data_IF_683343109981
#
_entry.id   IF_683343109981
#
_cell.length_a   1.000
_cell.length_b   1.000
_cell.length_c   1.000
_cell.angle_alpha   90.00
_cell.angle_beta   90.00
_cell.angle_gamma   90.00
#
_symmetry.space_group_name_H-M   'P 1'
#
loop_
_entity.id
_entity.type
_entity.pdbx_description
1 polymer ?
#
# COMPACT_ATOMS: atom_id res chain seq x y z
N UNK A 1 12.17 5.06 -16.69
CA UNK A 1 11.31 5.33 -15.74
C UNK A 1 11.35 4.89 -14.06
N UNK A 2 11.36 5.89 -12.85
CA UNK A 2 12.10 5.85 -11.67
C UNK A 2 11.79 4.45 -10.67
N UNK A 3 12.26 3.67 -10.24
CA UNK A 3 11.82 2.58 -9.22
C UNK A 3 12.64 2.80 -7.98
N UNK A 4 11.96 2.22 -6.64
CA UNK A 4 12.72 1.99 -6.01
C UNK A 4 12.94 0.67 -4.87
N UNK A 5 13.59 -0.13 -4.90
CA UNK A 5 13.56 -1.05 -4.65
C UNK A 5 13.64 -1.23 -2.67
N UNK A 6 12.87 -1.71 -2.37
CA UNK A 6 12.98 -2.29 -0.95
C UNK A 6 13.83 -3.62 -0.70
N UNK A 7 14.38 -3.87 0.69
CA UNK A 7 14.50 -5.05 0.64
C UNK A 7 13.91 -5.04 2.37
N UNK A 8 13.10 -6.15 2.29
CA UNK A 8 12.27 -6.45 3.11
C UNK A 8 12.37 -7.45 3.94
N UNK A 9 12.94 -7.98 5.68
CA UNK A 9 13.35 -8.54 6.16
C UNK A 9 11.45 -9.22 6.41
N UNK A 10 11.43 -10.90 6.37
CA UNK A 10 10.58 -11.88 6.32
C UNK A 10 9.14 -10.71 7.31
N UNK A 11 9.56 -10.39 8.43
CA UNK A 11 8.30 -9.61 9.07
C UNK A 11 8.28 -8.41 8.22
N UNK A 12 8.66 -7.88 8.00
CA UNK A 12 8.40 -6.40 6.88
C UNK A 12 7.43 -7.12 5.65
N UNK A 13 8.14 -7.93 5.13
CA UNK A 13 7.18 -8.46 3.55
C UNK A 13 5.99 -9.12 4.32
N UNK A 14 5.65 -9.44 5.73
CA UNK A 14 4.22 -10.00 5.50
C UNK A 14 3.31 -8.92 6.19
N UNK A 15 4.15 -7.46 6.89
CA UNK A 15 3.21 -5.99 7.27
C UNK A 15 2.98 -5.46 6.14
N UNK A 16 3.67 -5.61 5.00
CA UNK A 16 3.66 -5.14 3.29
C UNK A 16 2.41 -5.91 2.94
N UNK A 17 2.48 -7.62 3.07
CA UNK A 17 1.59 -8.20 1.93
C UNK A 17 0.20 -7.41 2.81
N UNK A 18 0.30 -7.83 4.37
CA UNK A 18 -1.13 -7.20 5.12
C UNK A 18 -1.89 -5.93 4.59
N UNK A 19 -1.09 -4.71 4.73
CA UNK A 19 -0.96 -3.85 3.96
C UNK A 19 -1.82 -3.35 2.59
N UNK A 20 -1.06 -4.51 1.51
CA UNK A 20 -1.79 -4.31 0.41
C UNK A 20 -3.43 -5.33 0.25
N UNK A 21 -3.17 -6.22 0.90
CA UNK A 21 -4.45 -7.13 1.02
C UNK A 21 -5.49 -6.17 1.09
N UNK A 22 -5.50 -5.65 2.51
CA UNK A 22 -6.60 -4.34 3.23
C UNK A 22 -6.50 -3.26 2.77
N UNK A 23 -5.74 -2.84 1.70
CA UNK A 23 -5.80 -1.94 0.47
C UNK A 23 -6.74 -2.19 -0.30
N UNK A 24 -6.49 -3.27 -1.30
CA UNK A 24 -7.55 -4.05 -2.49
C UNK A 24 -8.81 -4.68 -1.82
N UNK A 25 -8.81 -4.53 -0.92
CA UNK A 25 -10.27 -4.84 -0.27
C UNK A 25 -11.08 -3.88 -0.08
N UNK A 26 -10.90 -2.64 0.24
CA UNK A 26 -11.40 -1.53 0.11
C UNK A 26 -11.84 -0.67 -1.33
N UNK A 27 -13.26 -0.87 -1.45
CA UNK A 27 -13.76 -0.29 -2.64
C UNK A 27 -13.18 1.03 -3.02
N UNK A 28 -12.99 1.53 -4.32
CA UNK A 28 -11.76 2.67 -4.73
C UNK A 28 -10.75 3.02 -4.10
N UNK A 29 -9.62 1.73 -3.74
CA UNK A 29 -8.55 2.27 -3.64
C UNK A 29 -7.76 2.78 -4.50
N UNK A 30 -8.13 1.60 -5.77
CA UNK A 30 -7.04 1.80 -6.84
C UNK A 30 -7.53 2.45 -7.92
N UNK A 31 -8.44 3.96 -7.46
CA UNK A 31 -9.12 4.89 -8.26
C UNK A 31 -8.20 6.49 -8.64
N UNK A 32 -7.58 6.79 -9.42
CA UNK A 32 -7.26 7.61 -10.18
C UNK A 32 -8.30 8.93 -9.82
N UNK A 33 -8.13 9.61 -8.20
CA UNK A 33 -9.36 10.76 -8.69
C UNK A 33 -9.78 11.40 -9.18
N UNK A 34 -8.57 11.78 -10.10
CA UNK A 34 -8.74 12.81 -11.38
C UNK A 34 -9.52 11.87 -12.59
N UNK A 35 -8.66 11.04 -12.62
CA UNK A 35 -9.47 10.22 -13.42
C UNK A 35 -10.92 9.65 -13.30
N UNK A 36 -11.20 9.41 -12.52
CA UNK A 36 -12.10 7.70 -11.94
C UNK A 36 -11.73 6.78 -12.41
N UNK A 37 -10.72 6.55 -12.78
CA UNK A 37 -10.26 4.83 -13.70
C UNK A 37 -9.08 4.38 -12.92
N UNK A 38 -8.97 3.08 -13.04
CA UNK A 38 -8.29 2.54 -12.16
C UNK A 38 -6.29 2.16 -12.28
N UNK A 39 -5.83 2.66 -11.44
CA UNK A 39 -4.23 3.04 -11.73
C UNK A 39 -3.92 1.45 -12.51
N UNK A 40 -3.22 1.92 -14.01
CA UNK A 40 -2.35 0.83 -14.61
C UNK A 40 -1.39 0.29 -13.88
N UNK A 41 -0.73 0.51 -13.00
CA UNK A 41 0.09 0.21 -11.98
C UNK A 41 -0.03 0.69 -10.50
N UNK A 42 -1.04 0.22 -10.20
CA UNK A 42 -1.30 0.65 -8.39
C UNK A 42 -0.88 -0.78 -7.90
N UNK A 43 -1.35 -1.10 -6.59
CA UNK A 43 -0.84 -2.16 -5.66
C UNK A 43 -0.95 -3.19 -6.46
N UNK A 44 -2.09 -3.51 -7.46
CA UNK A 44 -2.68 -4.93 -7.77
C UNK A 44 -1.82 -5.88 -8.39
N UNK A 45 -0.47 -5.24 -8.41
CA UNK A 45 0.81 -5.75 -9.21
C UNK A 45 1.79 -6.60 -8.06
N UNK A 46 1.60 -5.72 -7.28
CA UNK A 46 2.60 -6.31 -5.72
C UNK A 46 2.00 -7.74 -5.28
N UNK A 47 1.42 -8.32 -4.88
CA UNK A 47 1.09 -9.63 -4.57
C UNK A 47 1.41 -10.75 -5.46
N UNK A 48 1.26 -10.78 -6.42
CA UNK A 48 2.42 -11.58 -7.46
C UNK A 48 3.67 -11.54 -7.28
N UNK A 49 4.68 -10.33 -7.17
CA UNK A 49 5.93 -10.31 -6.55
C UNK A 49 6.50 -10.18 -5.10
N UNK A 50 5.26 -10.34 -4.06
CA UNK A 50 5.14 -10.33 -2.64
C UNK A 50 5.71 -11.88 -2.18
N UNK A 51 4.17 -12.61 -2.69
CA UNK A 51 3.36 -13.58 -1.82
C UNK A 51 4.58 -14.96 -2.06
N UNK A 52 4.89 -14.81 -2.68
CA UNK A 52 5.76 -15.73 -3.53
C UNK A 52 6.91 -15.97 -2.52
N UNK A 53 8.25 -14.58 -1.84
CA UNK A 53 9.32 -14.39 -0.90
C UNK A 53 8.60 -14.61 0.37
N UNK A 54 7.42 -14.54 0.98
CA UNK A 54 6.94 -13.93 2.47
C UNK A 54 7.22 -15.60 3.33
N UNK A 55 7.91 -16.54 2.65
CA UNK A 55 8.58 -17.29 3.94
C UNK A 55 10.28 -17.58 3.91
N UNK A 56 10.58 -16.78 3.26
CA UNK A 56 12.24 -16.57 2.89
C UNK A 56 12.07 -15.16 3.64
N UNK A 57 14.01 -15.87 4.11
CA UNK A 57 14.19 -14.63 5.26
C UNK A 57 14.11 -12.98 5.16
N UNK A 58 14.35 -12.46 3.16
CA UNK A 58 14.20 -11.62 3.51
C UNK A 58 13.68 -11.49 1.43
N UNK A 59 12.63 -10.19 1.21
CA UNK A 59 11.98 -10.10 0.02
C UNK A 59 12.86 -8.79 -0.88
N UNK A 60 12.49 -9.22 -1.78
CA UNK A 60 13.11 -7.83 -2.83
C UNK A 60 11.69 -7.55 -3.40
N UNK A 61 11.48 -6.36 -3.51
CA UNK A 61 10.65 -5.21 -3.96
C UNK A 61 10.68 -4.47 -4.70
N UNK A 62 10.17 -4.12 -5.87
CA UNK A 62 10.42 -2.90 -6.89
C UNK A 62 8.98 -2.31 -6.90
N UNK A 63 9.04 -0.85 -6.26
CA UNK A 63 8.12 -0.15 -6.29
C UNK A 63 8.15 1.03 -7.46
N UNK A 64 7.12 1.32 -8.25
CA UNK A 64 7.04 2.46 -8.96
C UNK A 64 6.50 3.70 -8.26
N UNK A 65 6.79 5.44 -8.46
CA UNK A 65 6.65 6.18 -7.43
C UNK A 65 5.37 6.78 -6.67
N UNK A 66 4.19 5.96 -7.43
CA UNK A 66 2.79 5.46 -7.26
C UNK A 66 2.91 4.65 -6.21
N UNK A 67 3.08 3.46 -6.38
CA UNK A 67 2.92 2.46 -5.61
C UNK A 67 3.45 2.30 -4.49
N UNK A 68 4.88 3.27 -4.05
CA UNK A 68 5.37 3.53 -3.09
C UNK A 68 4.10 4.58 -2.16
N UNK A 69 3.80 5.69 -2.74
CA UNK A 69 2.68 6.42 -2.40
C UNK A 69 1.49 5.98 -2.13
N UNK A 70 1.00 4.89 -2.52
CA UNK A 70 -0.48 4.00 -1.97
C UNK A 70 0.36 3.36 -1.27
N UNK A 71 1.47 2.87 -1.05
CA UNK A 71 1.82 1.75 -0.07
C UNK A 71 1.74 2.10 1.18
N UNK A 72 2.21 3.95 1.16
CA UNK A 72 2.06 4.45 2.15
C UNK A 72 0.79 4.94 3.01
N UNK A 73 -0.24 4.88 1.88
CA UNK A 73 -1.30 5.00 2.46
C UNK A 73 -1.71 3.83 3.08
N UNK A 74 -1.43 3.17 2.42
CA UNK A 74 -2.05 1.28 2.92
C UNK A 74 -1.25 1.03 4.26
N UNK A 75 -0.18 1.60 4.78
CA UNK A 75 0.37 1.37 5.80
C UNK A 75 -0.36 2.29 6.75
N UNK A 76 -0.76 3.42 6.42
CA UNK A 76 -1.35 4.05 7.32
C UNK A 76 -3.20 3.75 7.89
N UNK A 77 -4.00 2.69 6.97
CA UNK A 77 -5.23 2.58 6.88
C UNK A 77 -5.19 1.24 8.30
N UNK A 78 -4.11 0.33 7.59
CA UNK A 78 -4.16 -0.87 8.23
C UNK A 78 -3.67 -0.63 10.04
N UNK A 79 -2.71 0.42 9.92
CA UNK A 79 -2.24 1.02 11.29
C UNK A 79 -3.52 1.52 12.42
N UNK A 80 -4.19 2.29 11.52
CA UNK A 80 -5.03 2.40 12.33
C UNK A 80 -6.00 1.37 12.68
N UNK A 81 -6.70 0.52 11.95
CA UNK A 81 -7.52 -1.09 11.81
C UNK A 81 -6.56 -1.68 12.99
N UNK A 82 -5.46 -1.58 13.14
CA UNK A 82 -4.78 -2.52 14.27
C UNK A 82 -4.95 -2.04 15.50
N UNK A 83 -4.62 -0.94 15.55
CA UNK A 83 -4.77 0.13 16.73
C UNK A 83 -6.34 0.30 17.73
N UNK A 84 -7.63 0.07 16.68
CA UNK A 84 -8.45 -1.03 17.21
C UNK A 84 -9.24 -2.21 17.61
N UNK A 85 -8.41 -2.92 17.01
CA UNK A 85 -8.69 -4.25 16.60
C UNK A 85 -9.12 -5.14 18.17
N UNK A 86 -8.10 -4.84 18.78
CA UNK A 86 -8.27 -5.63 20.33
C UNK A 86 -9.66 -5.26 20.66
N UNK A 87 -9.70 -3.89 20.68
CA UNK A 87 -11.09 -3.28 21.50
C UNK A 87 -12.59 -4.33 20.50
N UNK A 88 -12.10 -4.29 18.87
CA UNK A 88 -13.84 -4.77 18.48
C UNK A 88 -13.66 -6.59 18.75
N UNK A 89 -12.41 -6.98 18.58
CA UNK A 89 -11.89 -8.20 19.32
C UNK A 89 -12.90 -8.74 20.61
N UNK A 90 -12.73 -7.68 21.90
CA UNK A 90 -13.42 -7.96 22.70
C UNK A 90 -14.36 -7.62 22.61
N UNK A 91 -15.29 -6.79 21.49
CA UNK A 91 -16.70 -6.77 21.23
C UNK A 91 -17.43 -7.73 20.81
N UNK A 92 -16.98 -8.37 19.74
CA UNK A 92 -17.10 -9.21 19.18
C UNK A 92 -17.52 -11.05 20.28
N UNK A 93 -16.64 -10.88 20.98
CA UNK A 93 -16.72 -12.25 21.75
C UNK A 93 -16.47 -13.32 21.50
N UNK A 94 -17.20 -14.12 21.57
CA UNK A 94 -17.92 -15.44 20.90
C UNK A 94 -19.23 -15.70 19.66
N UNK A 95 -19.29 -14.60 19.46
CA UNK A 95 -20.37 -13.57 17.81
C UNK A 95 -19.09 -13.76 17.17
N UNK A 96 -19.85 -13.83 15.81
CA UNK A 96 -19.12 -14.08 14.89
C UNK A 96 -19.31 -12.81 14.08
N UNK A 97 -19.28 -11.41 14.45
CA UNK A 97 -19.09 -10.05 14.40
C UNK A 97 -17.94 -9.96 13.72
N UNK A 98 -17.85 -9.13 12.67
CA UNK A 98 -16.56 -8.95 11.97
C UNK A 98 -15.83 -7.94 12.68
N UNK A 99 -14.41 -8.01 12.90
CA UNK A 99 -13.10 -7.59 14.30
C UNK A 99 -12.91 -6.43 13.04
N UNK A 100 -13.20 -6.39 12.11
CA UNK A 100 -12.77 -5.35 10.79
C UNK A 100 -13.87 -5.07 9.70
N UNK A 101 -13.71 -3.94 9.39
CA UNK A 101 -14.75 -3.28 8.26
C UNK A 101 -14.14 -3.75 6.52
N UNK A 102 -12.77 -4.39 6.81
CA UNK A 102 -12.42 -4.77 5.18
C UNK A 102 -12.71 -6.49 4.92
N UNK A 103 -13.16 -7.17 3.94
CA UNK A 103 -13.68 -8.46 3.97
C UNK A 103 -12.35 -9.06 3.85
N UNK A 104 -12.40 -10.19 4.78
CA UNK A 104 -11.15 -11.32 4.99
C UNK A 104 -9.86 -11.13 5.22
N UNK A 105 -10.11 -9.73 6.16
CA UNK A 105 -8.77 -8.68 7.23
C UNK A 105 -8.41 -10.06 8.06
N UNK A 106 -9.47 -10.47 9.15
CA UNK A 106 -8.99 -10.96 10.17
C UNK A 106 -8.51 -12.13 9.67
N UNK A 107 -8.74 -13.09 8.71
CA UNK A 107 -7.94 -14.31 8.14
C UNK A 107 -6.87 -13.93 7.97
N UNK A 108 -6.44 -12.92 7.16
CA UNK A 108 -5.32 -12.60 6.03
C UNK A 108 -4.31 -11.96 7.78
N UNK A 109 -4.69 -11.23 8.38
CA UNK A 109 -4.15 -10.44 9.55
C UNK A 109 -3.26 -12.26 11.04
N UNK A 110 -4.48 -12.71 11.20
CA UNK A 110 -4.00 -14.14 11.76
C UNK A 110 -3.68 -14.93 10.99
N UNK A 111 -3.01 -15.27 10.00
CA UNK A 111 -2.40 -16.42 9.26
C UNK A 111 -0.96 -15.66 8.78
N UNK A 112 -0.93 -14.49 8.58
CA UNK A 112 0.70 -13.81 8.75
C UNK A 112 0.77 -13.65 9.89
N UNK A 113 0.25 -13.56 10.60
CA UNK A 113 0.41 -13.20 12.56
C UNK A 113 0.37 -13.62 12.96
N UNK A 114 0.24 -15.05 13.36
CA UNK A 114 -0.11 -16.20 14.39
C UNK A 114 -0.31 -15.67 15.47
N UNK A 115 0.53 -15.32 16.51
CA UNK A 115 0.89 -14.52 17.61
C UNK A 115 -0.42 -13.69 18.08
N UNK A 116 -1.33 -13.32 17.12
CA UNK A 116 -2.20 -12.31 17.29
C UNK A 116 -3.62 -13.03 17.38
N UNK A 117 -3.35 -14.29 17.09
CA UNK A 117 -4.33 -15.47 17.28
C UNK A 117 -4.64 -15.69 19.31
N UNK A 118 -3.48 -15.62 19.29
CA UNK A 118 -3.69 -16.02 20.81
C UNK A 118 -3.59 -14.37 21.70
N UNK A 119 -2.97 -13.65 21.17
CA UNK A 119 -3.15 -12.53 22.10
C UNK A 119 -3.39 -11.44 21.30
N UNK A 120 -4.66 -10.80 21.31
CA UNK A 120 -5.23 -9.74 20.16
C UNK A 120 -4.50 -9.12 20.23
N UNK A 121 -4.21 -8.15 21.57
CA UNK A 121 -3.39 -7.09 22.09
C UNK A 121 -2.40 -6.31 21.39
N UNK A 122 -1.15 -7.76 21.49
CA UNK A 122 -0.21 -7.67 19.66
C UNK A 122 -0.10 -6.78 18.38
N UNK A 123 -1.71 -6.60 18.21
CA UNK A 123 -2.00 -6.34 16.74
C UNK A 123 -1.71 -4.60 17.14
N UNK A 124 -1.63 -4.27 18.65
CA UNK A 124 -1.06 -3.03 18.75
C UNK A 124 0.53 -3.05 18.53
N UNK A 125 1.20 -3.91 18.80
CA UNK A 125 2.61 -3.76 18.71
C UNK A 125 3.14 -3.88 17.19
N UNK A 126 1.83 -4.74 16.43
CA UNK A 126 2.14 -4.43 15.21
C UNK A 126 1.79 -3.40 14.42
N UNK A 127 0.73 -2.61 14.78
CA UNK A 127 0.66 -1.03 14.68
C UNK A 127 1.51 -0.44 14.42
N UNK A 128 2.88 -0.50 16.18
CA UNK A 128 3.88 0.21 16.14
C UNK A 128 5.20 0.17 14.90
N UNK A 129 5.07 -1.37 14.47
CA UNK A 129 6.13 -2.16 13.92
C UNK A 129 5.94 -1.34 12.14
N UNK A 130 4.68 -1.34 12.11
CA UNK A 130 3.95 -0.81 10.69
C UNK A 130 4.43 0.49 10.43
N UNK A 131 4.42 1.29 11.53
CA UNK A 131 4.81 2.82 11.75
C UNK A 131 5.98 3.00 11.24
N UNK A 132 7.00 2.12 11.93
CA UNK A 132 8.49 2.74 11.69
C UNK A 132 8.67 2.00 10.27
N UNK A 133 7.89 0.80 9.59
CA UNK A 133 8.54 0.48 8.14
C UNK A 133 7.78 1.85 7.37
N UNK A 134 6.44 1.99 7.50
CA UNK A 134 6.03 3.27 6.92
C UNK A 134 6.62 4.15 6.76
N UNK A 135 7.39 4.87 7.63
CA UNK A 135 8.43 6.19 8.47
C UNK A 135 9.94 5.66 7.67
N UNK A 136 10.73 4.46 6.74
CA UNK A 136 11.27 4.28 6.10
C UNK A 136 11.10 4.56 4.44
N UNK A 137 9.83 4.01 4.00
CA UNK A 137 9.90 4.30 3.16
C UNK A 137 10.40 5.59 2.20
N UNK A 138 10.76 5.36 1.16
CA UNK A 138 11.36 6.81 0.24
C UNK A 138 10.07 7.24 0.03
N UNK A 139 9.13 8.20 0.39
CA UNK A 139 8.12 8.86 0.00
C UNK A 139 7.98 9.64 -0.02
N UNK A 140 9.21 10.76 0.25
CA UNK A 140 9.49 11.87 -0.17
C UNK A 140 10.35 12.21 -1.46
N UNK A 141 10.77 11.19 -2.01
CA UNK A 141 11.46 10.77 -3.43
C UNK A 141 10.82 10.64 -4.29
N UNK A 142 9.50 9.12 -3.60
CA UNK A 142 8.48 9.28 -4.51
C UNK A 142 7.72 9.94 -5.24
N UNK A 143 7.32 10.85 -4.00
CA UNK A 143 6.70 12.68 -4.61
C UNK A 143 6.98 13.76 -5.20
N UNK A 144 8.26 13.50 -5.32
CA UNK A 144 9.12 14.38 -6.36
C UNK A 144 9.26 13.50 -7.31
N UNK A 145 9.52 12.46 -7.94
CA UNK A 145 9.29 11.57 -9.28
C UNK A 145 7.91 11.84 -9.45
N UNK A 146 7.01 11.32 -8.71
CA UNK A 146 5.15 11.84 -9.48
C UNK A 146 5.10 13.15 -9.92
N UNK A 147 5.49 14.33 -9.25
CA UNK A 147 5.71 15.72 -9.42
C UNK A 147 6.31 16.21 -10.67
N UNK A 148 7.83 15.41 -11.12
CA UNK A 148 8.44 15.67 -12.37
C UNK A 148 7.82 14.93 -13.57
N UNK A 149 7.10 13.68 -13.67
CA UNK A 149 6.57 12.57 -14.05
C UNK A 149 5.18 14.01 -14.77
N UNK A 150 4.06 14.11 -13.77
CA UNK A 150 2.80 15.26 -14.10
C UNK A 150 3.23 16.95 -15.03
N UNK A 151 4.55 17.21 -14.43
CA UNK A 151 4.96 18.41 -15.17
C UNK A 151 5.64 18.15 -16.29
N UNK A 152 5.99 16.83 -16.85
CA UNK A 152 6.94 16.01 -18.06
C UNK A 152 5.65 15.60 -19.15
N UNK A 153 4.42 15.21 -18.25
CA UNK A 153 3.11 15.11 -19.21
C UNK A 153 2.69 16.51 -19.51
N UNK A 154 2.45 17.55 -18.70
CA UNK A 154 1.94 18.34 -18.90
C UNK A 154 2.69 19.12 -20.05
N UNK A 155 4.04 19.78 -19.40
CA UNK A 155 4.84 20.32 -20.87
C UNK A 155 4.63 19.51 -22.41
N UNK A 156 5.06 17.83 -22.32
CA UNK A 156 4.89 17.35 -23.67
C UNK A 156 3.10 17.52 -24.17
N UNK A 157 2.58 17.64 -23.21
CA UNK A 157 0.74 17.95 -23.69
C UNK A 157 0.55 19.49 -24.28
N UNK A 158 1.34 20.31 -23.78
CA UNK A 158 1.56 21.65 -24.75
C UNK A 158 2.32 22.32 -25.72
N UNK A 159 3.00 21.23 -25.91
CA UNK A 159 4.18 21.41 -27.31
C UNK A 159 3.51 20.79 -28.11
N UNK A 160 2.90 19.61 -28.10
CA UNK A 160 1.75 18.25 -29.47
C UNK A 160 0.80 19.65 -29.30
N UNK A 161 -0.02 20.65 -28.78
CA UNK A 161 -1.04 21.52 -28.87
C UNK A 161 -0.45 22.73 -29.42
N UNK A 162 0.21 23.00 -30.34
CA UNK A 162 0.69 23.91 -31.57
C UNK A 162 1.18 23.58 -33.03
N UNK A 163 0.36 22.91 -33.15
CA UNK A 163 0.62 22.58 -35.19
C UNK A 163 0.67 24.10 -35.58
N UNK A 164 -0.33 25.15 -35.54
CA UNK A 164 -0.58 26.05 -35.96
C UNK A 164 0.89 27.02 -35.90
N UNK A 165 1.80 27.13 -34.96
CA UNK A 165 2.92 28.38 -35.41
C UNK A 165 4.14 27.98 -36.16
N UNK A 166 3.97 27.01 -37.05
CA UNK A 166 4.87 26.87 -38.12
C UNK A 166 4.38 27.43 -39.20
N UNK A 167 3.34 28.12 -39.54
CA UNK A 167 2.83 28.80 -41.00
C UNK A 167 3.09 30.11 -40.63
N UNK A 168 4.06 30.70 -39.92
CA UNK A 168 4.68 32.14 -39.61
C UNK A 168 5.57 32.41 -40.02
N UNK A 169 6.60 31.72 -40.74
CA UNK A 169 8.09 31.78 -41.45
C UNK A 169 7.85 32.00 -42.59
#
# INVERSE_FOLDING_TARGET
MTRFALRLPRRQARMVALAVAYHLARPGSELDPQTAREYEHGLREVPSALEPQLDAESAALELRPLQVALLATALSSVINELKVYAVFDAMAGESARPRSTAPGFDDKLRALFPEIAGDPSTASDLAGEMTMLRRQLPLARAREALGDERRAADNARRTRKRPWQLWKR
#
